data_IF_196464170094
#
_entry.id   IF_196464170094
#
_cell.length_a   1.000
_cell.length_b   1.000
_cell.length_c   1.000
_cell.angle_alpha   90.00
_cell.angle_beta   90.00
_cell.angle_gamma   90.00
#
_symmetry.space_group_name_H-M   'P 1'
#
loop_
_entity.id
_entity.type
_entity.pdbx_description
1 polymer ?
#
# COMPACT_ATOMS: atom_id res chain seq x y z
N UNK A 1 8.88 -3.94 9.77
CA UNK A 1 8.57 -3.34 8.69
C UNK A 1 7.53 -2.53 8.46
N UNK A 2 7.12 -1.20 8.58
CA UNK A 2 6.30 -0.66 8.09
C UNK A 2 5.66 -0.61 6.55
N UNK A 3 4.51 -0.79 6.05
CA UNK A 3 3.83 -1.19 4.72
C UNK A 3 2.33 -0.66 4.31
N UNK A 4 2.68 0.21 3.21
CA UNK A 4 1.44 0.28 2.53
C UNK A 4 0.86 -0.13 1.35
N UNK A 5 -0.09 -0.98 1.60
CA UNK A 5 -0.65 -1.43 0.77
C UNK A 5 -2.21 -0.67 -0.42
N UNK A 6 -1.76 0.04 -1.24
CA UNK A 6 -2.55 0.30 -2.26
C UNK A 6 -3.74 -0.37 -2.72
N UNK A 7 -4.85 -0.53 -2.64
CA UNK A 7 -6.04 -1.63 -3.35
C UNK A 7 -6.83 -0.62 -4.75
N UNK A 8 -7.44 -0.96 -5.52
CA UNK A 8 -8.41 -0.56 -6.79
C UNK A 8 -9.16 -1.78 -6.35
N UNK A 9 -10.45 -1.81 -7.16
CA UNK A 9 -11.53 -1.90 -7.18
C UNK A 9 -12.36 -2.42 -6.00
N UNK A 10 -13.63 -3.24 -6.41
CA UNK A 10 -15.07 -3.38 -5.37
C UNK A 10 -15.21 -4.75 -5.03
N UNK A 11 -15.40 -4.78 -3.91
CA UNK A 11 -15.74 -6.41 -3.04
C UNK A 11 -14.85 -7.29 -3.86
N UNK A 12 -15.22 -8.46 -4.35
CA UNK A 12 -14.53 -9.46 -4.92
C UNK A 12 -13.66 -9.34 -5.81
N UNK A 13 -13.89 -8.23 -6.63
CA UNK A 13 -12.83 -7.53 -7.27
C UNK A 13 -11.98 -6.48 -7.26
N UNK A 14 -11.68 -6.49 -5.79
CA UNK A 14 -10.35 -5.41 -5.45
C UNK A 14 -9.55 -6.32 -5.38
N UNK A 15 -7.84 -5.59 -5.63
CA UNK A 15 -7.41 -6.08 -5.44
C UNK A 15 -5.59 -5.31 -5.56
N UNK A 16 -4.88 -5.72 -4.87
CA UNK A 16 -3.69 -5.18 -4.21
C UNK A 16 -2.76 -4.61 -5.17
N UNK A 17 -2.53 -3.55 -4.99
CA UNK A 17 -1.08 -3.06 -6.32
C UNK A 17 -0.10 -3.85 -4.86
N UNK A 18 1.48 -3.43 -5.83
CA UNK A 18 2.47 -3.91 -5.08
C UNK A 18 2.91 -3.07 -3.79
N UNK A 19 2.81 -3.86 -2.52
CA UNK A 19 3.01 -3.40 -1.11
C UNK A 19 4.20 -2.25 -1.70
N UNK A 20 4.08 -0.90 -0.55
CA UNK A 20 5.18 -0.20 -0.61
C UNK A 20 5.42 -0.31 0.74
N UNK A 21 6.87 -0.46 1.03
CA UNK A 21 7.93 -0.28 2.14
C UNK A 21 8.31 1.20 2.47
N UNK A 22 7.88 1.53 3.83
CA UNK A 22 8.05 2.38 4.22
C UNK A 22 9.42 2.79 5.36
N UNK A 23 10.38 3.66 5.30
CA UNK A 23 11.33 3.59 5.72
C UNK A 23 11.65 5.28 6.12
N UNK A 24 11.55 5.48 7.68
CA UNK A 24 11.27 6.66 8.19
C UNK A 24 13.32 6.77 8.74
N UNK A 25 14.24 7.80 8.36
CA UNK A 25 15.48 7.84 8.69
C UNK A 25 15.35 8.10 9.93
N UNK A 26 14.46 8.79 10.74
CA UNK A 26 14.62 9.30 11.72
C UNK A 26 13.22 9.74 12.58
N UNK A 27 12.74 8.91 13.32
CA UNK A 27 11.57 9.11 14.43
C UNK A 27 10.27 8.30 13.65
N UNK A 28 9.02 8.58 13.80
CA UNK A 28 7.71 8.02 13.62
C UNK A 28 7.48 8.56 12.10
N UNK A 29 6.56 7.82 11.17
CA UNK A 29 5.67 8.10 9.80
C UNK A 29 4.80 8.88 10.61
N UNK A 30 5.13 10.22 10.79
CA UNK A 30 3.98 11.37 11.09
C UNK A 30 3.86 11.92 10.14
N UNK A 31 2.96 13.27 10.33
CA UNK A 31 2.87 14.22 8.52
C UNK A 31 3.89 15.10 8.38
N UNK A 32 5.02 15.14 9.79
CA UNK A 32 6.12 15.89 9.14
C UNK A 32 6.91 15.14 8.25
N UNK A 33 7.39 13.33 8.52
CA UNK A 33 7.32 12.77 7.67
C UNK A 33 7.26 12.66 6.28
N UNK A 34 5.93 13.04 6.43
CA UNK A 34 4.79 12.64 4.92
C UNK A 34 5.43 14.00 3.93
N UNK A 35 5.38 14.86 4.86
CA UNK A 35 5.68 16.22 3.80
C UNK A 35 7.31 16.51 3.38
N UNK A 36 8.19 15.66 4.24
CA UNK A 36 9.82 16.21 3.78
C UNK A 36 10.32 14.80 2.90
N UNK A 37 10.98 14.92 1.80
CA UNK A 37 11.22 14.59 0.86
C UNK A 37 12.73 14.11 1.40
N UNK A 38 13.62 14.54 2.67
CA UNK A 38 14.69 13.68 3.35
C UNK A 38 14.35 12.42 4.47
N UNK A 39 13.24 12.54 4.80
CA UNK A 39 12.56 11.91 6.16
C UNK A 39 12.24 10.41 5.68
N UNK A 40 11.81 10.12 4.60
CA UNK A 40 10.91 9.09 4.43
C UNK A 40 11.75 8.27 2.65
N UNK A 41 12.29 7.44 2.56
CA UNK A 41 12.65 6.35 1.65
C UNK A 41 11.39 5.12 1.36
N UNK A 42 11.08 5.14 0.41
CA UNK A 42 10.02 4.22 -0.35
C UNK A 42 10.47 3.25 -1.06
N UNK A 43 10.43 1.69 -1.19
CA UNK A 43 10.78 0.62 -1.79
C UNK A 43 9.25 -0.10 -2.07
N UNK A 44 9.10 -0.27 -3.40
CA UNK A 44 8.28 -1.09 -4.03
C UNK A 44 8.79 -1.76 -5.05
N UNK A 45 8.20 -2.97 -5.26
CA UNK A 45 7.18 -3.59 -3.95
C UNK A 45 8.51 -3.78 -2.63
N UNK A 46 7.91 -4.20 -1.73
CA UNK A 46 8.69 -4.53 -0.46
C UNK A 46 9.51 -5.06 -0.75
N UNK A 47 10.13 -5.07 0.09
CA UNK A 47 12.17 -5.31 -0.62
C UNK A 47 11.61 -6.92 0.04
N UNK A 48 12.46 -8.10 -0.09
CA UNK A 48 12.18 -9.52 0.11
C UNK A 48 13.15 -9.14 1.62
N UNK A 49 14.28 -9.00 1.65
CA UNK A 49 15.22 -8.71 2.82
C UNK A 49 14.71 -8.14 4.05
N UNK A 50 13.97 -7.38 4.02
CA UNK A 50 13.47 -6.45 5.18
C UNK A 50 12.21 -7.14 5.40
N UNK A 51 11.55 -8.53 5.02
CA UNK A 51 10.12 -9.30 5.42
C UNK A 51 11.01 -10.87 6.03
N UNK A 52 12.36 -11.61 5.39
CA UNK A 52 13.26 -12.56 5.52
C UNK A 52 14.06 -12.54 4.86
N UNK A 53 15.39 -13.46 5.41
CA UNK A 53 16.32 -13.71 4.82
C UNK A 53 16.30 -15.10 3.90
N UNK A 54 14.73 -15.67 4.07
CA UNK A 54 14.35 -16.62 3.31
C UNK A 54 13.77 -16.37 2.05
N UNK A 55 13.86 -16.02 0.46
CA UNK A 55 13.03 -15.36 -0.37
C UNK A 55 11.58 -16.32 -0.51
N UNK A 56 11.35 -17.67 -0.33
CA UNK A 56 10.54 -17.85 -0.24
C UNK A 56 9.42 -17.52 0.66
N UNK A 57 10.13 -17.34 2.15
CA UNK A 57 9.14 -16.89 3.32
C UNK A 57 8.81 -15.39 3.05
N UNK A 58 9.86 -14.97 2.40
CA UNK A 58 9.86 -13.10 2.43
C UNK A 58 8.27 -13.22 1.14
N UNK A 59 8.21 -14.07 -0.02
CA UNK A 59 6.95 -14.02 -0.81
C UNK A 59 5.82 -14.65 0.12
N UNK A 60 6.15 -15.39 1.01
CA UNK A 60 4.72 -15.76 1.71
C UNK A 60 4.10 -14.80 2.81
N UNK A 61 5.51 -14.17 3.31
CA UNK A 61 5.15 -12.80 3.78
C UNK A 61 4.18 -11.73 3.46
N UNK A 62 4.69 -11.63 2.40
CA UNK A 62 4.36 -10.44 1.38
C UNK A 62 2.76 -10.88 0.86
N UNK A 63 2.68 -12.04 0.47
CA UNK A 63 1.25 -12.45 0.23
C UNK A 63 0.30 -12.51 1.22
N UNK A 64 0.41 -12.25 2.74
CA UNK A 64 0.04 -12.64 4.00
C UNK A 64 -0.06 -11.23 4.04
N UNK A 65 0.64 -10.19 3.75
CA UNK A 65 0.53 -8.84 4.26
C UNK A 65 -0.75 -8.27 3.36
N UNK A 66 -0.51 -8.61 2.08
CA UNK A 66 -1.29 -8.49 0.98
C UNK A 66 -2.71 -8.64 1.06
N UNK A 67 -2.97 -10.08 1.62
CA UNK A 67 -4.36 -10.77 2.08
C UNK A 67 -5.02 -9.85 3.76
N UNK A 68 -4.09 -9.68 3.94
CA UNK A 68 -5.28 -8.98 5.44
C UNK A 68 -4.91 -7.42 4.94
N UNK A 69 -4.50 -7.10 4.34
CA UNK A 69 -5.01 -5.30 3.27
C UNK A 69 -6.49 -5.38 3.16
N UNK A 70 -6.52 -6.93 1.74
CA UNK A 70 -7.85 -6.95 1.10
C UNK A 70 -9.04 -7.58 1.82
N UNK A 71 -9.21 -8.03 3.43
CA UNK A 71 -9.22 -8.55 3.90
C UNK A 71 -10.50 -7.35 5.40
N UNK A 72 -9.19 -6.39 5.25
CA UNK A 72 -10.12 -5.14 6.02
C UNK A 72 -11.03 -4.26 4.87
N UNK A 73 -9.83 -4.31 3.82
CA UNK A 73 -10.67 -3.33 2.81
C UNK A 73 -12.06 -4.00 3.03
N UNK A 74 -12.27 -5.27 1.98
CA UNK A 74 -13.51 -5.61 1.83
C UNK A 74 -14.69 -5.18 3.48
N UNK A 75 -14.04 -5.75 4.36
CA UNK A 75 -15.13 -5.25 5.49
C UNK A 75 -15.43 -4.48 6.23
N UNK A 76 -14.22 -3.27 5.78
CA UNK A 76 -14.87 -1.76 5.62
C UNK A 76 -16.19 -1.57 4.66
N UNK A 77 -16.08 -2.29 3.51
CA UNK A 77 -16.48 -1.73 2.26
C UNK A 77 -16.25 -0.71 1.36
N UNK A 78 -15.41 -0.32 1.77
CA UNK A 78 -14.16 0.06 0.43
C UNK A 78 -14.60 -0.28 -0.79
N UNK A 79 -14.36 1.48 -1.33
CA UNK A 79 -15.06 0.78 -3.23
C UNK A 79 -14.11 1.76 -3.42
N UNK A 80 -13.73 1.44 -4.72
CA UNK A 80 -13.03 2.14 -5.96
C UNK A 80 -11.29 2.08 -5.91
N UNK A 81 -11.17 2.60 -4.72
CA UNK A 81 -9.43 2.49 -4.33
C UNK A 81 -9.32 2.96 -2.81
N UNK A 82 -8.56 2.34 -2.24
CA UNK A 82 -8.08 2.50 -1.07
C UNK A 82 -6.67 2.85 -0.35
N UNK A 83 -6.34 2.89 -0.02
CA UNK A 83 -4.90 2.75 0.81
C UNK A 83 -4.79 1.68 2.45
N UNK A 84 -4.37 0.97 2.49
CA UNK A 84 -4.38 -0.02 4.09
C UNK A 84 -2.74 0.01 4.70
N UNK A 85 -2.64 0.64 5.87
CA UNK A 85 -1.49 0.84 5.86
C UNK A 85 -1.03 -0.70 7.41
N UNK A 86 -0.19 -0.78 7.25
CA UNK A 86 0.52 -1.98 8.19
C UNK A 86 1.94 -1.88 9.02
N UNK A 87 2.02 -2.81 9.57
CA UNK A 87 3.26 -3.12 10.07
C UNK A 87 3.60 -4.97 10.44
N UNK A 88 4.31 -5.11 9.51
CA UNK A 88 4.87 -6.89 9.84
C UNK A 88 5.51 -6.76 11.03
N UNK A 89 5.22 -7.53 12.06
CA UNK A 89 6.06 -7.04 13.39
C UNK A 89 6.98 -8.54 13.34
N UNK A 90 7.28 -9.23 12.33
CA UNK A 90 7.95 -10.22 12.54
C UNK A 90 7.35 -11.94 12.73
N UNK A 91 5.60 -11.96 12.77
CA UNK A 91 4.91 -12.82 12.99
C UNK A 91 3.96 -12.69 12.53
N UNK A 92 3.32 -11.62 12.62
CA UNK A 92 1.92 -11.08 11.72
C UNK A 92 1.75 -9.42 10.95
N UNK A 93 0.47 -9.38 10.45
CA UNK A 93 0.65 -8.37 9.59
C UNK A 93 -0.44 -7.69 10.56
N UNK A 94 0.02 -6.35 11.44
CA UNK A 94 -0.82 -5.27 12.03
C UNK A 94 -1.82 -4.57 11.37
N UNK A 95 -2.98 -4.37 10.98
CA UNK A 95 -3.46 -3.08 10.19
C UNK A 95 -3.34 -1.88 11.54
N UNK A 96 -2.88 -0.79 10.82
CA UNK A 96 -3.02 0.46 11.42
C UNK A 96 -4.23 1.40 11.13
N UNK A 97 -4.37 1.61 9.52
CA UNK A 97 -5.41 2.66 9.33
C UNK A 97 -5.49 2.01 8.06
N UNK A 98 -6.95 2.39 7.82
CA UNK A 98 -7.27 2.11 6.51
C UNK A 98 -7.71 4.06 5.93
N UNK A 99 -7.40 3.89 5.03
CA UNK A 99 -7.51 5.29 4.07
C UNK A 99 -8.18 5.50 2.82
N UNK A 100 -9.51 5.98 2.55
CA UNK A 100 -10.51 5.66 1.68
C UNK A 100 -10.49 6.97 0.64
N UNK A 101 -9.17 7.98 1.08
CA UNK A 101 -9.01 9.04 0.25
C UNK A 101 -7.42 9.01 0.13
N UNK A 102 -6.81 8.62 -0.31
CA UNK A 102 -5.04 8.48 -0.22
C UNK A 102 -4.75 9.57 -1.28
N UNK A 103 -3.91 10.08 -0.74
CA UNK A 103 -2.75 11.30 -1.28
C UNK A 103 -2.85 10.71 -2.99
N UNK A 104 -2.59 12.04 -3.50
CA UNK A 104 -2.27 11.18 -5.13
C UNK A 104 -1.65 12.43 -6.08
N UNK A 105 -1.02 12.69 -5.21
CA UNK A 105 0.43 13.62 -5.60
C UNK A 105 1.45 12.38 -5.95
N UNK A 106 2.67 12.65 -6.85
CA UNK A 106 3.55 12.05 -7.16
C UNK A 106 4.46 11.27 -6.48
N UNK A 107 4.73 11.28 -5.37
CA UNK A 107 5.87 10.93 -4.30
C UNK A 107 4.05 10.15 -3.51
N UNK A 108 3.10 10.16 -3.48
CA UNK A 108 2.17 9.33 -2.79
C UNK A 108 2.03 8.34 -2.59
N UNK A 109 2.01 7.46 -1.76
CA UNK A 109 1.69 6.01 -1.82
C UNK A 109 1.18 5.22 -2.59
N UNK A 110 -0.10 6.20 -3.50
CA UNK A 110 -0.96 5.19 -3.79
C UNK A 110 -0.15 5.50 -5.74
N UNK A 111 -0.07 6.55 -5.80
CA UNK A 111 0.71 6.73 -7.34
C UNK A 111 2.22 6.22 -7.22
N UNK A 112 2.95 5.84 -6.58
CA UNK A 112 4.12 5.26 -6.43
C UNK A 112 3.31 3.52 -6.64
N UNK A 113 2.53 2.94 -5.87
CA UNK A 113 2.56 1.79 -6.04
C UNK A 113 1.88 1.17 -7.70
N UNK A 114 0.67 2.62 -8.14
CA UNK A 114 0.10 1.97 -9.26
C UNK A 114 1.44 2.09 -10.63
N UNK A 115 2.61 3.17 -10.41
CA UNK A 115 3.43 2.86 -11.38
C UNK A 115 4.25 1.72 -11.48
N UNK A 116 4.37 1.14 -9.96
CA UNK A 116 5.10 -0.29 -9.81
C UNK A 116 4.21 -1.36 -10.19
N UNK A 117 3.11 -1.01 -10.41
CA UNK A 117 1.59 -2.31 -10.89
C UNK A 117 2.06 -1.88 -12.71
N UNK A 118 2.93 -0.52 -12.72
CA UNK A 118 2.39 -0.57 -14.61
C UNK A 118 1.22 0.30 -14.97
N UNK A 119 0.41 0.87 -13.73
CA UNK A 119 -0.32 1.78 -14.19
C UNK A 119 -0.18 2.81 -13.97
N UNK A 120 -0.94 3.82 -15.41
CA UNK A 120 -0.96 5.89 -15.09
C UNK A 120 -1.86 6.05 -14.05
N UNK A 121 -1.92 7.17 -13.26
CA UNK A 121 -2.61 7.80 -12.57
C UNK A 121 -4.07 8.03 -13.75
N UNK A 122 -3.24 8.14 -14.87
CA UNK A 122 -4.69 9.05 -15.47
C UNK A 122 -5.42 7.87 -15.83
N UNK A 123 -5.02 6.87 -16.68
CA UNK A 123 -5.96 5.65 -16.57
C UNK A 123 -6.59 4.86 -16.00
N UNK A 124 -6.18 4.88 -14.73
CA UNK A 124 -6.90 5.02 -12.94
C UNK A 124 -8.14 5.64 -12.64
N UNK A 125 -7.64 7.27 -12.95
CA UNK A 125 -8.71 7.99 -13.01
C UNK A 125 -9.82 8.49 -13.90
N UNK A 126 -9.40 7.98 -15.35
CA UNK A 126 -10.38 7.71 -16.32
C UNK A 126 -11.43 6.52 -15.90
N UNK A 127 -11.29 5.35 -15.42
CA UNK A 127 -12.09 4.26 -15.45
C UNK A 127 -12.38 4.31 -14.52
N UNK A 128 -11.75 5.19 -13.25
CA UNK A 128 -13.06 5.49 -11.82
C UNK A 128 -14.37 6.49 -12.22
N UNK A 129 -13.91 7.67 -13.44
CA UNK A 129 -14.55 8.88 -13.87
C UNK A 129 -15.49 7.93 -14.96
N UNK A 130 -15.24 7.02 -15.36
CA UNK A 130 -16.36 6.21 -16.65
C UNK A 130 -17.05 5.18 -15.79
N UNK A 131 -16.61 4.41 -14.84
CA UNK A 131 -17.63 3.57 -13.77
C UNK A 131 -18.66 4.04 -13.09
N UNK A 132 -18.56 5.82 -12.67
CA UNK A 132 -19.63 6.56 -11.76
C UNK A 132 -20.16 7.26 -12.58
N UNK A 133 -19.86 7.62 -14.03
CA UNK A 133 -20.35 8.80 -15.13
C UNK A 133 -21.77 8.23 -15.43
#
# INVERSE_FOLDING_TARGET
VEVAVSILGNGWDAHALPPVEIIVRDGLYDTDARLSDEAVDYYTPVRPSSLSNNEADAQAIRAEIERAALEIYRAYGVCDLGRVDLIWDGAQARVLEVNVSPGMTERSLFPVACDAAGLSMTAVLDRLVCEHA
#
